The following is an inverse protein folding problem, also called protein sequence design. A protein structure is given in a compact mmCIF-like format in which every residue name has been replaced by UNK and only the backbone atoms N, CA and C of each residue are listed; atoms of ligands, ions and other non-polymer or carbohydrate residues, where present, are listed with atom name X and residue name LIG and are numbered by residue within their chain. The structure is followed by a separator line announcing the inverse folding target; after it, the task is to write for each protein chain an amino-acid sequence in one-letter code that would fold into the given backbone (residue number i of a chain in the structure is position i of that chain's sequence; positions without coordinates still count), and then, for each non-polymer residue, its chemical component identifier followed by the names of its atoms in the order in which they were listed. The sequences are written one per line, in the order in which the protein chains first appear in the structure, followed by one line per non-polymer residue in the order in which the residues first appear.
data_IF_154039936143
#
_entry.id   IF_154039936143
#
_cell.length_a   1.000
_cell.length_b   1.000
_cell.length_c   1.000
_cell.angle_alpha   90.00
_cell.angle_beta   90.00
_cell.angle_gamma   90.00
#
_symmetry.space_group_name_H-M   'P 1'
#
loop_
_entity.id
_entity.type
_entity.pdbx_description
1 polymer ?
#
# COMPACT_ATOMS: atom_id res chain seq x y z
N UNK A 1 -16.92 6.01 5.11
CA UNK A 1 -15.88 5.61 6.25
C UNK A 1 -17.41 5.92 7.19
N UNK A 2 -17.93 7.21 7.12
CA UNK A 2 -18.82 7.66 8.40
C UNK A 2 -19.96 6.78 8.44
N UNK A 3 -20.49 6.28 7.27
CA UNK A 3 -21.79 5.45 7.20
C UNK A 3 -21.45 3.93 7.87
N UNK A 4 -20.60 3.64 7.71
CA UNK A 4 -19.90 2.37 8.24
C UNK A 4 -19.93 2.19 9.83
N UNK A 5 -19.73 3.52 10.10
CA UNK A 5 -18.97 3.89 11.85
C UNK A 5 -20.49 3.83 12.17
N UNK A 6 -21.41 4.37 11.50
CA UNK A 6 -23.39 4.90 12.07
C UNK A 6 -23.90 4.03 11.66
N UNK A 7 -23.71 2.28 11.41
CA UNK A 7 -24.07 1.55 10.70
C UNK A 7 -23.47 0.16 12.16
N UNK A 8 -22.18 0.49 12.73
CA UNK A 8 -21.86 -0.33 12.88
C UNK A 8 -21.94 -0.31 14.78
N UNK A 9 -22.46 -1.38 15.67
CA UNK A 9 -22.86 -1.02 16.97
C UNK A 9 -20.72 -1.38 18.16
N UNK A 10 -20.28 -2.14 17.67
CA UNK A 10 -18.79 -2.06 18.17
C UNK A 10 -17.55 -1.71 17.44
N UNK A 11 -16.33 -0.55 18.00
CA UNK A 11 -15.77 -0.02 17.09
C UNK A 11 -14.09 -0.04 17.76
N UNK A 12 -13.19 -0.19 17.04
CA UNK A 12 -12.15 -1.57 16.93
C UNK A 12 -11.23 0.05 15.99
N UNK A 13 -10.46 0.64 16.97
CA UNK A 13 -9.36 1.53 16.42
C UNK A 13 -8.18 1.48 16.64
N UNK A 14 -7.24 2.12 15.71
CA UNK A 14 -5.75 1.44 15.95
C UNK A 14 -5.20 2.41 16.76
N UNK A 15 -5.64 3.62 17.29
CA UNK A 15 -5.01 4.51 18.45
C UNK A 15 -5.97 5.45 19.14
N UNK A 16 -5.17 6.13 20.01
CA UNK A 16 -6.10 6.86 20.89
C UNK A 16 -7.42 8.40 20.46
N UNK A 17 -6.17 8.74 19.41
CA UNK A 17 -6.97 9.88 18.30
C UNK A 17 -8.13 9.51 17.49
N UNK A 18 -7.91 8.60 16.88
CA UNK A 18 -8.82 7.71 16.58
C UNK A 18 -10.44 7.32 17.32
N UNK A 19 -10.03 7.05 18.50
CA UNK A 19 -11.31 6.70 19.16
C UNK A 19 -12.11 7.88 19.66
N UNK A 20 -10.88 9.58 20.17
CA UNK A 20 -11.62 10.29 20.58
C UNK A 20 -12.53 10.89 19.16
N UNK A 21 -12.21 10.69 18.07
CA UNK A 21 -13.04 11.27 16.55
C UNK A 21 -14.22 10.36 16.69
N UNK A 22 -14.07 8.86 16.65
CA UNK A 22 -15.33 8.17 16.89
C UNK A 22 -16.45 8.33 17.78
N UNK A 23 -15.72 8.83 18.74
CA UNK A 23 -16.51 9.32 19.94
C UNK A 23 -17.33 10.67 19.63
N UNK A 24 -16.67 11.62 19.11
CA UNK A 24 -16.98 13.02 18.60
C UNK A 24 -17.98 12.66 17.86
N UNK A 25 -18.10 11.85 16.61
CA UNK A 25 -18.84 11.18 15.70
C UNK A 25 -20.36 10.82 16.52
N UNK A 26 -20.36 11.27 17.63
CA UNK A 26 -21.63 10.78 18.90
C UNK A 26 -21.30 9.03 18.89
N UNK A 27 -20.55 8.47 18.85
CA UNK A 27 -20.54 6.69 19.17
C UNK A 27 -20.25 6.42 20.54
N UNK A 28 -20.73 5.90 21.51
CA UNK A 28 -21.09 5.85 22.91
C UNK A 28 -18.83 5.14 23.50
N UNK A 29 -18.78 5.82 24.24
CA UNK A 29 -17.34 5.34 24.72
C UNK A 29 -17.00 4.08 24.87
N UNK A 30 -18.06 3.43 25.69
CA UNK A 30 -18.07 2.36 26.03
C UNK A 30 -18.07 1.33 24.88
N UNK A 31 -18.48 1.86 23.76
CA UNK A 31 -18.46 0.54 22.29
C UNK A 31 -17.03 0.90 21.48
N UNK A 32 -16.14 1.91 22.11
CA UNK A 32 -15.20 2.00 21.08
C UNK A 32 -13.83 1.48 22.12
N UNK A 33 -13.22 0.84 21.43
CA UNK A 33 -12.09 -0.37 22.01
C UNK A 33 -10.75 0.36 21.12
N UNK A 34 -9.50 0.82 21.75
CA UNK A 34 -8.27 0.90 21.48
C UNK A 34 -7.62 0.00 21.08
N UNK A 35 -7.50 -0.38 20.43
CA UNK A 35 -6.74 -1.99 20.27
C UNK A 35 -5.15 -2.19 19.55
N UNK A 36 -5.26 -1.17 18.90
CA UNK A 36 -3.97 -0.99 17.96
C UNK A 36 -4.24 -1.45 16.75
N UNK A 37 -3.03 -1.55 15.82
CA UNK A 37 -3.33 -1.13 14.15
C UNK A 37 -2.69 -2.91 14.26
N UNK A 38 -3.92 -3.41 13.26
CA UNK A 38 -3.91 -5.25 13.24
C UNK A 38 -2.83 -5.21 11.92
N UNK A 39 -1.93 -4.11 11.21
CA UNK A 39 -0.76 -4.77 10.26
C UNK A 39 0.63 -4.49 11.48
N UNK A 40 0.79 -3.94 12.57
CA UNK A 40 1.24 -3.77 13.36
C UNK A 40 1.73 -5.55 14.34
N UNK A 41 0.69 -5.79 14.50
CA UNK A 41 0.58 -7.35 15.49
C UNK A 41 0.59 -8.36 13.87
N UNK A 42 0.77 -8.71 12.53
CA UNK A 42 1.10 -9.16 11.55
C UNK A 42 2.71 -9.26 11.44
N UNK A 43 2.79 -7.58 11.77
CA UNK A 43 4.61 -7.93 11.23
C UNK A 43 5.30 -8.19 12.38
N UNK A 44 4.48 -8.04 13.39
CA UNK A 44 5.38 -9.02 15.01
C UNK A 44 5.29 -10.29 14.52
N UNK A 45 4.47 -10.74 14.32
CA UNK A 45 4.24 -12.27 14.58
C UNK A 45 4.55 -13.06 13.01
N UNK A 46 4.68 -12.18 11.86
CA UNK A 46 5.32 -12.87 11.09
C UNK A 46 6.60 -13.40 10.80
N UNK A 47 7.30 -14.48 10.52
CA UNK A 47 8.22 -14.95 10.58
C UNK A 47 9.14 -14.34 8.92
N UNK A 48 10.41 -13.71 9.41
CA UNK A 48 10.86 -12.80 8.10
C UNK A 48 12.16 -13.91 7.53
N UNK A 49 11.24 -13.92 6.15
CA UNK A 49 12.66 -14.85 5.29
C UNK A 49 13.75 -14.34 5.47
N UNK A 50 15.04 -14.86 5.40
CA UNK A 50 16.47 -14.28 5.26
C UNK A 50 16.37 -13.68 3.67
N UNK A 51 18.26 -13.32 3.29
CA UNK A 51 17.74 -12.08 1.72
C UNK A 51 17.75 -13.62 0.45
N UNK A 52 18.65 -14.66 1.07
CA UNK A 52 18.54 -15.94 0.28
C UNK A 52 17.44 -16.57 0.15
N UNK A 53 16.50 -16.79 1.17
CA UNK A 53 15.37 -17.28 0.74
C UNK A 53 14.62 -16.89 0.10
N UNK A 54 13.92 -14.98 0.52
CA UNK A 54 13.49 -13.92 -0.07
C UNK A 54 13.44 -14.28 -1.52
N UNK A 55 15.34 -13.76 -2.19
CA UNK A 55 15.60 -13.69 -3.72
C UNK A 55 15.27 -14.98 -4.35
N UNK A 56 15.06 -16.48 -3.46
CA UNK A 56 14.45 -17.67 -4.33
C UNK A 56 13.42 -17.57 -4.31
N UNK A 57 12.54 -17.65 -3.46
CA UNK A 57 10.93 -17.52 -3.28
C UNK A 57 10.70 -16.41 -4.43
N UNK A 58 11.02 -15.07 -4.64
CA UNK A 58 10.06 -14.44 -5.48
C UNK A 58 11.52 -14.56 -7.16
N UNK A 59 12.02 -15.60 -6.96
CA UNK A 59 13.24 -15.37 -8.12
C UNK A 59 13.94 -14.29 -8.62
N UNK A 60 14.19 -13.45 -7.85
CA UNK A 60 15.07 -11.95 -8.40
C UNK A 60 16.56 -12.24 -7.41
N UNK A 61 17.25 -11.42 -7.78
CA UNK A 61 18.39 -11.24 -7.10
C UNK A 61 18.73 -9.52 -6.60
N UNK A 62 18.55 -9.64 -5.57
CA UNK A 62 18.84 -8.36 -4.94
C UNK A 62 19.99 -7.52 -5.23
N UNK A 63 20.25 -5.85 -5.73
CA UNK A 63 21.28 -5.41 -6.20
C UNK A 63 21.79 -4.79 -4.60
N UNK A 64 22.82 -4.08 -5.18
CA UNK A 64 23.18 -2.78 -3.85
C UNK A 64 21.98 -1.97 -3.20
N UNK A 65 21.84 -1.57 -3.84
CA UNK A 65 20.40 -0.55 -4.34
C UNK A 65 19.04 -1.49 -4.82
N UNK A 66 18.12 -1.36 -3.45
CA UNK A 66 16.52 -1.90 -4.00
C UNK A 66 15.51 -0.91 -3.41
N UNK A 67 14.53 -1.08 -4.63
CA UNK A 67 13.30 0.24 -4.36
C UNK A 67 12.53 -0.56 -4.51
N UNK A 68 11.73 -0.57 -3.12
CA UNK A 68 10.17 -1.17 -3.30
C UNK A 68 9.13 -0.21 -3.54
N UNK A 69 7.94 0.01 -4.45
CA UNK A 69 7.56 0.74 -5.44
C UNK A 69 6.38 0.38 -5.20
N UNK A 70 5.28 1.25 -4.52
CA UNK A 70 3.85 1.23 -5.08
C UNK A 70 3.08 2.49 -5.49
N UNK A 71 2.53 2.33 -6.35
CA UNK A 71 2.12 3.51 -7.33
C UNK A 71 0.51 3.32 -7.03
N UNK A 72 -0.34 4.36 -6.38
CA UNK A 72 -1.43 4.24 -6.67
C UNK A 72 -2.02 5.21 -7.18
N UNK A 73 -2.78 5.19 -8.41
CA UNK A 73 -3.28 6.74 -9.56
C UNK A 73 -4.25 7.37 -8.13
N UNK A 74 -4.52 8.64 -8.50
CA UNK A 74 -5.38 9.12 -7.95
C UNK A 74 -6.95 8.78 -8.82
N UNK A 75 -8.03 8.40 -8.04
CA UNK A 75 -9.06 8.13 -8.49
C UNK A 75 -9.94 8.69 -9.20
N UNK A 76 -9.73 9.88 -8.91
CA UNK A 76 -10.58 11.83 -8.82
C UNK A 76 -9.77 11.87 -9.91
N UNK A 77 -8.75 12.02 -10.75
CA UNK A 77 -8.13 12.46 -11.82
C UNK A 77 -8.26 11.42 -12.99
N UNK A 78 -8.84 12.06 -14.01
CA UNK A 78 -9.54 11.34 -15.39
C UNK A 78 -7.84 11.33 -16.14
N UNK A 79 -6.88 10.37 -16.76
CA UNK A 79 -6.30 10.25 -17.65
C UNK A 79 -5.07 10.77 -17.49
N UNK A 80 -4.80 11.10 -16.50
CA UNK A 80 -3.25 11.77 -15.42
C UNK A 80 -2.40 10.07 -15.26
N UNK A 81 -2.75 9.03 -14.82
CA UNK A 81 -2.31 7.94 -14.39
C UNK A 81 -0.95 7.25 -15.42
N UNK A 82 -1.42 7.62 -16.61
CA UNK A 82 0.08 6.99 -17.43
C UNK A 82 1.28 8.02 -17.63
N UNK A 83 0.65 9.13 -17.33
CA UNK A 83 1.50 10.81 -18.02
C UNK A 83 2.05 10.28 -16.22
N UNK A 84 1.74 10.20 -15.23
CA UNK A 84 2.64 9.74 -14.02
C UNK A 84 3.71 8.93 -13.98
N UNK A 85 2.92 8.22 -13.96
CA UNK A 85 3.73 6.70 -14.23
C UNK A 85 5.26 6.35 -15.27
N UNK A 86 4.29 6.67 -16.52
CA UNK A 86 5.92 7.63 -17.84
C UNK A 86 6.48 8.21 -16.61
N UNK A 87 6.79 9.93 -15.86
CA UNK A 87 7.78 10.27 -15.38
C UNK A 87 8.07 9.51 -14.12
N UNK A 88 7.08 8.77 -13.57
CA UNK A 88 8.26 7.95 -12.48
C UNK A 88 8.85 7.13 -13.07
N UNK A 89 8.56 6.23 -14.40
CA UNK A 89 9.58 5.39 -14.71
C UNK A 89 11.07 5.72 -15.58
N UNK A 90 10.39 7.24 -16.11
CA UNK A 90 11.82 7.72 -16.78
C UNK A 90 12.79 8.21 -15.57
N UNK A 91 12.53 8.59 -14.55
CA UNK A 91 13.54 9.05 -13.45
C UNK A 91 14.06 7.90 -12.95
N UNK A 92 13.50 7.09 -12.67
CA UNK A 92 13.59 5.49 -12.03
C UNK A 92 14.67 5.00 -12.96
N UNK A 93 14.81 5.42 -14.28
CA UNK A 93 15.58 4.52 -15.25
C UNK A 93 16.79 5.04 -15.04
N UNK A 94 17.09 6.09 -14.93
CA UNK A 94 18.61 6.60 -14.58
C UNK A 94 19.31 6.20 -13.05
N UNK A 95 18.51 5.29 -12.38
CA UNK A 95 19.65 4.68 -11.52
C UNK A 95 20.29 3.34 -11.61
N UNK A 96 21.33 3.23 -11.58
CA UNK A 96 21.95 2.77 -11.65
C UNK A 96 22.50 1.58 -10.68
N UNK A 97 22.71 0.87 -10.97
CA UNK A 97 23.38 -0.99 -9.89
C UNK A 97 21.58 -1.14 -8.60
N UNK A 98 20.80 -0.66 -9.51
CA UNK A 98 19.34 -0.62 -8.15
C UNK A 98 18.59 -1.79 -9.08
N UNK A 99 17.89 -2.37 -8.14
CA UNK A 99 16.95 -3.32 -8.24
C UNK A 99 15.95 -2.68 -7.89
N UNK A 100 14.86 -2.55 -9.08
CA UNK A 100 13.37 -2.23 -8.71
C UNK A 100 11.79 -3.11 -8.76
N UNK A 101 11.75 -2.76 -7.42
CA UNK A 101 10.56 -3.89 -7.52
C UNK A 101 9.21 -3.33 -7.48
N UNK A 102 8.18 -3.55 -8.10
CA UNK A 102 6.96 -2.51 -8.17
C UNK A 102 5.63 -3.59 -7.46
N UNK A 103 4.54 -3.21 -6.64
CA UNK A 103 4.18 -3.89 -6.11
C UNK A 103 2.92 -3.37 -7.41
N UNK A 104 2.04 -4.40 -7.28
CA UNK A 104 0.82 -4.55 -8.09
C UNK A 104 -0.38 -3.19 -7.55
N UNK A 105 -0.85 -2.01 -8.42
CA UNK A 105 -1.94 -1.62 -8.26
C UNK A 105 -2.98 -2.50 -7.66
N UNK A 106 -3.68 -1.63 -6.75
CA UNK A 106 -5.15 -1.99 -6.64
C UNK A 106 -6.27 -2.00 -7.99
N UNK A 107 -7.30 -2.96 -8.06
CA UNK A 107 -7.52 -3.36 -8.99
C UNK A 107 -8.78 -1.91 -9.23
N UNK A 108 -8.40 -1.09 -8.88
CA UNK A 108 -9.60 0.55 -9.07
C UNK A 108 -9.29 0.25 -10.97
N UNK A 109 -10.17 1.57 -11.27
CA UNK A 109 -10.18 1.48 -12.95
C UNK A 109 -9.20 1.48 -13.38
N UNK A 110 -8.39 2.69 -12.99
CA UNK A 110 -7.11 3.05 -13.70
C UNK A 110 -5.69 2.09 -13.55
N UNK A 111 -5.76 1.24 -12.20
CA UNK A 111 -4.64 0.52 -12.18
C UNK A 111 -4.29 -0.80 -12.45
N UNK A 112 -4.99 -1.09 -13.78
CA UNK A 112 -5.19 -2.59 -14.20
C UNK A 112 -4.77 -2.12 -15.82
N UNK A 113 -5.04 -0.20 -15.81
CA UNK A 113 -4.32 0.36 -17.38
C UNK A 113 -2.77 0.41 -17.30
N UNK A 114 -1.99 0.50 -15.79
CA UNK A 114 -0.77 0.94 -15.50
C UNK A 114 0.04 -0.35 -15.40
N UNK A 115 -0.76 -1.85 -15.05
CA UNK A 115 0.00 -2.91 -15.08
C UNK A 115 0.22 -3.17 -16.59
N UNK A 116 -0.56 -3.13 -17.51
CA UNK A 116 -0.44 -3.46 -19.41
C UNK A 116 0.99 -2.64 -19.34
N UNK A 117 0.64 -1.51 -19.54
CA UNK A 117 1.62 -0.44 -19.94
C UNK A 117 3.47 -0.78 -19.46
N UNK A 118 3.10 -0.77 -18.14
CA UNK A 118 4.19 -0.96 -17.25
C UNK A 118 5.46 -2.47 -17.75
N UNK A 119 4.38 -3.36 -18.60
CA UNK A 119 5.31 -4.77 -18.39
C UNK A 119 5.77 -5.03 -19.92
N UNK A 120 5.20 -4.10 -20.76
CA UNK A 120 5.39 -3.88 -22.13
C UNK A 120 7.05 -3.12 -22.44
N UNK A 121 7.16 -2.00 -21.43
CA UNK A 121 8.33 -1.41 -21.85
C UNK A 121 9.32 -2.05 -20.69
N UNK A 122 9.59 -3.22 -19.77
CA UNK A 122 10.39 -3.78 -19.19
C UNK A 122 11.16 -4.88 -20.12
N UNK A 123 10.89 -5.59 -21.59
CA UNK A 123 10.88 -6.43 -22.12
C UNK A 123 12.13 -6.28 -23.10
#
# INVERSE_FOLDING_TARGET
RHSITKCSHLHFVANEEYRKRVIQLGENPKTVFNVGGLGVDAIRNIKLLSRSELENSLSIKFKNKNLLISFHPVTLEKNTSLSQMSELLDSLSELEDTCLIFTMPNADTDGRIIFFSSFCSMI
#
